data_IF_725764428717
#
_entry.id   IF_725764428717
#
_cell.length_a   1.000
_cell.length_b   1.000
_cell.length_c   1.000
_cell.angle_alpha   90.00
_cell.angle_beta   90.00
_cell.angle_gamma   90.00
#
_symmetry.space_group_name_H-M   'P 1'
#
loop_
_entity.id
_entity.type
_entity.pdbx_description
1 polymer ?
#
# COMPACT_ATOMS: atom_id res chain seq x y z
N UNK A 1 -5.74 13.83 -8.99
CA UNK A 1 -7.10 13.37 -8.96
C UNK A 1 -7.23 13.78 -6.77
N UNK A 2 -6.06 13.24 -6.32
CA UNK A 2 -6.66 13.46 -4.33
C UNK A 2 -6.26 14.88 -4.48
N UNK A 3 -5.23 15.87 -5.50
CA UNK A 3 -5.46 17.21 -4.79
C UNK A 3 -6.87 18.09 -5.29
N UNK A 4 -7.52 17.51 -6.53
CA UNK A 4 -8.27 17.93 -7.14
C UNK A 4 -10.06 17.89 -5.74
N UNK A 5 -9.84 16.64 -5.65
CA UNK A 5 -10.82 16.38 -4.23
C UNK A 5 -10.45 17.17 -2.80
N UNK A 6 -9.41 17.23 -2.45
CA UNK A 6 -8.96 18.12 -1.68
C UNK A 6 -9.21 19.91 -1.77
N UNK A 7 -8.60 20.30 -3.41
CA UNK A 7 -8.47 21.73 -3.28
C UNK A 7 -9.75 22.64 -3.71
N UNK A 8 -10.60 20.93 -4.61
CA UNK A 8 -12.25 21.65 -5.11
C UNK A 8 -12.93 21.04 -4.55
N UNK A 9 -12.99 20.08 -3.84
CA UNK A 9 -14.19 19.37 -3.32
C UNK A 9 -14.40 19.15 -2.07
N UNK A 10 -13.05 19.93 -1.27
CA UNK A 10 -13.30 19.65 0.13
C UNK A 10 -12.85 18.63 0.79
N UNK A 11 -12.64 17.57 0.23
CA UNK A 11 -12.87 16.45 0.97
C UNK A 11 -11.37 15.88 1.53
N UNK A 12 -11.27 15.86 2.73
CA UNK A 12 -10.53 15.34 3.56
C UNK A 12 -9.37 16.43 3.80
N UNK A 13 -9.88 17.47 3.95
CA UNK A 13 -8.78 18.42 4.39
C UNK A 13 -8.02 18.61 5.68
N UNK A 14 -7.96 17.24 6.38
CA UNK A 14 -7.61 17.40 7.48
C UNK A 14 -6.22 16.22 7.13
N UNK A 15 -6.34 15.20 6.35
CA UNK A 15 -5.13 14.78 5.56
C UNK A 15 -4.30 15.43 4.76
N UNK A 16 -2.87 14.86 4.71
CA UNK A 16 -1.88 15.45 4.09
C UNK A 16 -1.29 14.70 2.64
N UNK A 17 -2.17 14.87 1.58
CA UNK A 17 -1.65 13.90 0.40
C UNK A 17 0.04 14.44 0.36
N UNK A 18 0.99 13.42 -0.05
CA UNK A 18 2.46 13.24 -0.29
C UNK A 18 2.94 12.51 -1.25
N UNK A 19 3.56 13.49 -2.47
CA UNK A 19 3.90 13.25 -3.42
C UNK A 19 5.35 12.75 -3.16
N UNK A 20 5.32 11.49 -3.20
CA UNK A 20 7.24 10.81 -3.05
C UNK A 20 7.86 11.48 -3.79
N UNK A 21 7.82 11.46 -5.30
CA UNK A 21 9.10 12.16 -6.18
C UNK A 21 8.92 13.40 -5.62
N UNK A 22 8.07 14.22 -5.73
CA UNK A 22 8.64 15.80 -4.77
C UNK A 22 9.05 16.04 -3.75
N UNK A 23 9.10 14.50 -2.90
CA UNK A 23 9.94 14.70 -1.70
C UNK A 23 11.40 14.98 -1.87
N UNK A 24 11.68 14.59 -3.13
CA UNK A 24 13.18 14.42 -3.56
C UNK A 24 13.45 16.39 -4.00
N UNK A 25 12.61 17.19 -3.45
CA UNK A 25 13.30 18.94 -4.20
C UNK A 25 12.50 19.42 -2.91
N UNK A 26 13.27 20.66 -2.78
CA UNK A 26 13.37 21.37 -1.13
C UNK A 26 11.58 21.65 -1.16
N UNK A 27 11.86 23.10 -2.58
CA UNK A 27 9.95 23.63 -2.19
C UNK A 27 9.03 22.85 -1.89
N UNK A 28 8.94 21.08 -2.30
CA UNK A 28 8.06 20.88 -1.77
C UNK A 28 7.82 19.96 -0.48
N UNK A 29 9.55 20.21 0.39
CA UNK A 29 9.94 19.87 2.27
C UNK A 29 9.18 20.82 2.59
N UNK A 30 9.61 22.32 2.24
CA UNK A 30 9.08 23.53 2.52
C UNK A 30 7.75 23.50 2.81
N UNK A 31 7.27 23.19 1.33
CA UNK A 31 5.34 22.79 1.52
C UNK A 31 4.78 22.01 2.84
N UNK A 32 5.34 20.74 2.66
CA UNK A 32 5.19 19.89 3.93
C UNK A 32 5.00 20.19 5.31
N UNK A 33 6.40 20.85 5.64
CA UNK A 33 6.37 21.51 6.91
C UNK A 33 5.92 22.51 7.07
N UNK A 34 4.33 22.98 6.20
CA UNK A 34 3.72 23.90 6.81
C UNK A 34 2.24 22.87 7.22
N UNK A 35 1.73 23.63 7.92
CA UNK A 35 0.01 23.23 7.64
C UNK A 35 -0.44 23.55 6.77
N UNK A 36 -1.77 22.90 5.93
CA UNK A 36 -2.72 23.11 4.74
C UNK A 36 -4.14 22.85 5.25
N UNK A 37 -4.76 23.62 5.21
CA UNK A 37 -6.38 23.81 5.34
C UNK A 37 -6.25 23.49 6.81
N UNK A 38 -7.32 21.82 7.31
CA UNK A 38 -7.12 21.70 9.11
C UNK A 38 -6.38 20.62 8.95
N UNK A 39 -5.04 20.51 7.80
CA UNK A 39 -4.19 19.57 8.28
C UNK A 39 -2.52 20.10 8.91
N UNK A 40 -2.18 19.41 10.27
CA UNK A 40 -1.33 20.13 10.62
C UNK A 40 0.51 19.67 9.54
N UNK A 41 0.90 20.48 9.98
CA UNK A 41 2.77 19.79 8.80
C UNK A 41 2.92 18.76 9.06
N UNK A 42 4.16 18.15 8.18
CA UNK A 42 4.33 16.72 8.78
C UNK A 42 5.32 16.88 9.45
N UNK A 43 5.44 16.09 10.33
CA UNK A 43 6.91 15.30 11.35
C UNK A 43 7.51 15.63 10.50
N UNK A 44 8.30 16.26 9.95
CA UNK A 44 10.08 17.10 9.43
C UNK A 44 10.52 17.33 10.33
N UNK A 45 11.84 17.40 10.84
CA UNK A 45 12.20 17.89 12.17
C UNK A 45 13.65 18.66 11.79
N UNK A 46 14.13 18.12 10.56
CA UNK A 46 15.21 18.89 9.65
C UNK A 46 14.89 19.88 9.21
N UNK A 47 16.36 20.82 9.43
CA UNK A 47 16.17 22.29 9.30
C UNK A 47 16.48 22.42 7.80
N UNK A 48 16.28 23.68 7.13
CA UNK A 48 16.00 24.05 5.61
C UNK A 48 17.56 23.81 5.24
N UNK A 49 18.86 23.68 5.68
CA UNK A 49 20.42 23.33 5.23
C UNK A 49 20.22 21.89 5.35
N UNK A 50 19.34 20.79 5.98
CA UNK A 50 19.61 19.62 5.92
C UNK A 50 19.23 18.78 4.74
N UNK A 51 18.04 19.40 4.20
CA UNK A 51 17.37 19.26 2.62
C UNK A 51 17.24 20.36 1.66
N UNK A 52 18.05 21.26 1.65
CA UNK A 52 18.31 22.31 0.60
C UNK A 52 18.93 21.25 -1.11
N UNK A 53 18.54 21.80 -1.68
CA UNK A 53 19.02 21.51 -3.20
C UNK A 53 20.69 20.95 -3.07
N UNK A 54 21.65 20.19 -3.19
CA UNK A 54 22.46 20.07 -2.85
C UNK A 54 23.43 18.91 -1.61
N UNK A 55 22.42 19.26 -0.40
CA UNK A 55 22.49 18.90 0.46
C UNK A 55 21.80 17.78 0.87
N UNK A 56 22.23 16.27 1.03
CA UNK A 56 21.76 14.93 0.99
C UNK A 56 21.07 14.72 0.30
N UNK A 57 21.05 14.92 -1.08
CA UNK A 57 20.39 14.74 -2.25
C UNK A 57 20.33 13.17 -2.34
N UNK A 58 21.52 11.84 -1.72
CA UNK A 58 21.41 11.07 -1.53
C UNK A 58 22.65 10.91 -0.51
N UNK A 59 22.26 9.81 0.30
CA UNK A 59 23.38 8.79 1.15
C UNK A 59 23.69 7.95 1.12
N UNK A 60 24.99 7.32 1.26
CA UNK A 60 25.57 5.54 1.11
C UNK A 60 25.41 5.26 1.91
N UNK A 61 24.74 3.70 2.09
CA UNK A 61 24.43 3.29 3.36
C UNK A 61 26.06 2.19 3.80
N UNK A 62 26.66 2.54 5.06
CA UNK A 62 27.68 2.23 5.31
C UNK A 62 27.53 0.76 6.51
N UNK A 63 27.51 0.08 6.24
CA UNK A 63 27.47 -1.52 7.27
C UNK A 63 28.28 -0.69 8.37
N UNK A 64 30.03 -0.62 7.75
CA UNK A 64 30.92 -0.08 9.18
C UNK A 64 30.72 0.42 10.02
N UNK A 65 29.77 1.52 9.99
CA UNK A 65 29.51 2.56 10.90
C UNK A 65 29.22 2.13 12.21
N UNK A 66 28.15 1.58 12.36
CA UNK A 66 27.61 0.49 13.23
C UNK A 66 29.18 0.80 14.05
N UNK A 67 30.33 -0.15 14.05
CA UNK A 67 31.54 -0.18 14.43
C UNK A 67 31.91 0.48 15.18
N UNK A 68 32.21 1.88 14.26
CA UNK A 68 32.86 3.19 14.39
C UNK A 68 31.88 3.79 15.40
N UNK A 69 30.42 3.55 15.66
CA UNK A 69 30.06 4.48 16.61
C UNK A 69 29.82 3.61 17.65
N UNK A 70 29.99 2.22 17.76
CA UNK A 70 30.16 1.13 18.67
C UNK A 70 31.39 1.71 19.53
N UNK A 71 32.80 1.71 19.15
CA UNK A 71 34.11 2.26 19.44
C UNK A 71 33.62 3.54 20.04
N UNK A 72 33.26 4.37 19.17
CA UNK A 72 33.34 5.91 19.85
C UNK A 72 32.68 6.12 21.30
N UNK A 73 31.91 5.19 21.32
CA UNK A 73 30.68 4.81 22.65
C UNK A 73 31.76 4.25 24.08
N UNK A 74 32.99 3.45 23.63
CA UNK A 74 34.16 2.83 24.43
C UNK A 74 34.76 3.64 24.67
N UNK A 75 35.44 4.64 23.66
CA UNK A 75 36.11 5.56 23.62
C UNK A 75 35.84 6.85 25.15
N UNK A 76 35.20 7.33 24.74
CA UNK A 76 34.15 8.68 25.13
C UNK A 76 33.20 8.61 25.17
N UNK A 77 32.21 8.00 26.13
CA UNK A 77 30.70 7.65 26.66
C UNK A 77 30.34 9.39 26.49
N UNK A 78 30.47 10.42 27.07
CA UNK A 78 30.12 11.34 27.05
C UNK A 78 29.75 11.87 25.87
N UNK A 79 30.87 12.50 24.85
CA UNK A 79 31.20 12.75 23.63
C UNK A 79 30.20 12.35 22.68
N UNK A 80 30.28 10.77 22.50
CA UNK A 80 29.52 10.09 21.66
C UNK A 80 27.80 9.99 22.31
N UNK A 81 27.36 10.14 23.54
CA UNK A 81 25.96 10.57 24.01
C UNK A 81 25.89 12.23 22.54
N UNK A 82 26.66 13.05 23.21
CA UNK A 82 26.46 14.50 22.58
C UNK A 82 26.13 14.28 21.61
N UNK A 83 26.85 13.49 20.45
CA UNK A 83 27.10 13.28 19.19
C UNK A 83 25.65 12.77 18.41
N UNK A 84 25.45 11.32 19.53
CA UNK A 84 24.55 10.46 18.82
C UNK A 84 23.37 10.16 19.23
N UNK A 85 23.07 10.55 20.60
CA UNK A 85 22.15 10.18 21.42
C UNK A 85 22.38 8.93 22.68
N UNK A 86 21.88 8.97 23.43
CA UNK A 86 22.12 7.72 23.98
C UNK A 86 21.92 6.14 23.58
N UNK A 87 21.23 6.36 22.67
CA UNK A 87 20.49 5.57 21.63
C UNK A 87 20.74 5.59 20.30
N UNK A 88 22.21 5.53 19.96
CA UNK A 88 22.51 5.90 18.43
C UNK A 88 21.60 5.17 17.03
N UNK A 89 21.21 4.21 17.63
CA UNK A 89 20.45 3.63 16.44
C UNK A 89 18.83 3.47 16.18
N UNK A 90 18.69 4.95 17.81
CA UNK A 90 17.15 5.10 17.38
C UNK A 90 17.18 5.36 16.19
N UNK A 91 15.92 5.49 14.98
CA UNK A 91 16.16 5.97 13.89
C UNK A 91 16.29 7.83 13.79
N UNK A 92 15.72 7.80 14.64
CA UNK A 92 15.45 10.15 14.46
C UNK A 92 17.03 10.20 14.91
N UNK A 93 17.82 9.67 15.61
CA UNK A 93 19.22 9.72 15.95
C UNK A 93 20.16 9.35 14.50
N UNK A 94 19.49 8.39 14.18
CA UNK A 94 20.14 8.39 12.71
C UNK A 94 20.15 8.87 11.17
N UNK A 95 18.71 9.62 11.21
CA UNK A 95 18.19 10.48 10.61
C UNK A 95 18.81 12.09 11.18
N UNK A 96 19.29 12.28 12.08
CA UNK A 96 19.91 13.46 12.29
C UNK A 96 21.64 13.52 12.25
N UNK A 97 21.75 12.03 12.09
CA UNK A 97 23.72 12.08 12.56
C UNK A 97 24.00 11.09 11.60
N UNK A 98 23.26 10.84 10.53
CA UNK A 98 23.61 10.07 9.36
C UNK A 98 24.26 8.87 9.77
N UNK A 99 24.08 7.99 10.64
CA UNK A 99 24.33 7.06 11.27
C UNK A 99 23.89 5.91 10.05
N UNK A 100 24.09 5.38 9.04
CA UNK A 100 23.02 4.26 7.80
C UNK A 100 24.10 3.18 8.32
N UNK A 101 23.92 2.14 8.44
CA UNK A 101 24.12 0.58 8.32
C UNK A 101 22.99 -0.72 8.14
N UNK A 102 23.65 -1.85 7.73
CA UNK A 102 22.64 -2.82 6.97
C UNK A 102 22.32 -4.10 7.97
N UNK A 103 23.06 -3.56 9.72
CA UNK A 103 22.96 -4.51 10.89
C UNK A 103 20.83 -4.24 11.25
N UNK A 104 20.57 -5.60 11.47
CA UNK A 104 19.00 -5.51 12.16
C UNK A 104 18.94 -5.08 13.53
N UNK A 105 20.18 -4.65 14.09
CA UNK A 105 20.25 -4.24 15.46
C UNK A 105 20.36 -2.46 15.20
N UNK A 106 20.41 -1.60 14.03
CA UNK A 106 20.32 -0.34 13.53
C UNK A 106 19.11 -0.29 12.98
N UNK A 107 18.85 1.10 12.67
CA UNK A 107 17.52 1.87 12.38
C UNK A 107 16.01 1.66 12.89
N UNK A 108 15.96 1.76 14.17
CA UNK A 108 15.14 1.18 15.47
C UNK A 108 14.11 2.25 15.84
N UNK A 109 13.02 1.97 15.69
CA UNK A 109 11.69 2.83 16.33
C UNK A 109 11.39 2.18 17.74
N UNK A 110 11.99 3.14 19.20
CA UNK A 110 11.06 2.56 20.01
C UNK A 110 9.55 2.83 20.12
N UNK A 111 9.04 1.78 20.48
CA UNK A 111 6.96 1.69 20.12
C UNK A 111 6.73 2.19 21.16
N UNK A 112 5.45 3.36 21.36
CA UNK A 112 4.77 4.01 22.41
C UNK A 112 3.68 2.91 22.12
N UNK A 113 3.42 2.40 23.08
CA UNK A 113 2.53 1.32 22.92
C UNK A 113 0.99 1.46 23.29
N UNK A 114 0.93 2.83 23.69
CA UNK A 114 0.00 3.46 24.25
C UNK A 114 -0.65 4.26 23.41
N UNK A 115 0.04 4.86 22.76
CA UNK A 115 0.05 5.70 21.41
C UNK A 115 -0.78 4.90 20.09
N UNK A 116 -0.32 3.51 20.53
CA UNK A 116 -0.68 2.57 19.16
C UNK A 116 -1.97 2.07 19.72
N UNK A 117 -2.69 1.76 21.07
CA UNK A 117 -3.58 1.37 21.69
C UNK A 117 -4.59 2.56 21.04
N UNK A 118 -3.99 3.60 21.19
CA UNK A 118 -5.24 5.06 20.69
C UNK A 118 -5.50 4.96 19.68
N UNK A 119 -4.58 4.69 18.69
CA UNK A 119 -4.37 4.72 17.30
C UNK A 119 -5.30 4.31 16.39
N UNK A 120 -6.47 3.02 16.89
CA UNK A 120 -7.06 3.00 15.97
C UNK A 120 -6.67 2.08 14.96
N UNK A 121 -5.52 1.40 15.07
CA UNK A 121 -5.47 0.31 14.34
C UNK A 121 -5.41 -0.74 14.57
N UNK A 122 -5.71 -1.83 13.30
CA UNK A 122 -5.90 -3.25 13.60
C UNK A 122 -4.77 -3.62 14.74
N UNK A 123 -5.00 -4.83 15.25
CA UNK A 123 -3.89 -5.35 16.56
C UNK A 123 -3.73 -7.25 15.43
N UNK A 124 -2.90 -7.00 15.27
CA UNK A 124 -2.51 -7.99 14.26
C UNK A 124 -2.17 -8.78 15.61
N UNK A 125 -1.52 -9.05 16.83
CA UNK A 125 -1.21 -9.67 17.86
C UNK A 125 -1.88 -9.43 19.40
N UNK A 126 -1.78 -10.03 20.34
CA UNK A 126 -1.99 -9.36 21.57
C UNK A 126 -1.48 -8.72 22.48
N UNK A 127 0.23 -8.98 21.55
CA UNK A 127 1.67 -7.84 22.09
C UNK A 127 1.80 -7.03 20.94
N UNK A 128 1.72 -5.80 21.46
CA UNK A 128 2.76 -5.15 20.60
C UNK A 128 3.84 -4.79 21.12
N UNK A 129 5.21 -5.02 19.93
CA UNK A 129 6.52 -5.09 19.87
C UNK A 129 6.85 -3.96 20.85
N UNK A 130 7.69 -4.09 21.38
CA UNK A 130 9.19 -3.17 22.56
C UNK A 130 9.46 -2.23 21.20
N UNK A 131 9.84 -2.42 19.71
CA UNK A 131 10.37 -1.82 18.76
C UNK A 131 9.69 -2.30 16.84
N UNK A 132 10.13 -1.48 16.32
CA UNK A 132 10.12 -1.64 15.21
C UNK A 132 11.69 -1.63 14.41
N UNK A 133 11.90 -2.49 13.53
CA UNK A 133 12.93 -2.37 12.76
C UNK A 133 13.17 -2.16 10.91
N UNK A 134 13.53 -0.98 10.54
CA UNK A 134 13.25 -0.74 8.99
C UNK A 134 14.99 -1.18 8.94
N UNK A 135 14.45 -2.29 7.91
CA UNK A 135 16.13 -3.12 7.13
C UNK A 135 16.19 -2.41 5.98
N UNK A 136 17.63 -1.71 5.74
CA UNK A 136 18.02 -1.08 4.32
C UNK A 136 18.61 -2.42 3.82
N UNK A 137 18.13 -3.54 3.83
CA UNK A 137 19.14 -4.60 2.79
C UNK A 137 18.41 -4.62 1.39
N UNK A 138 20.09 -4.69 0.99
CA UNK A 138 19.88 -4.53 -0.57
C UNK A 138 19.71 -3.33 -1.30
N UNK A 139 19.49 -2.11 -0.07
CA UNK A 139 20.20 -0.27 -0.27
C UNK A 139 21.66 -0.45 -0.56
N UNK A 140 21.68 0.48 -0.97
CA UNK A 140 23.26 0.54 -1.36
C UNK A 140 23.51 2.62 -1.07
N UNK A 141 22.08 2.81 -1.04
CA UNK A 141 22.37 4.57 -0.74
C UNK A 141 20.74 4.58 -0.92
N UNK A 142 20.64 5.75 -0.17
CA UNK A 142 18.89 6.02 0.01
C UNK A 142 19.04 7.77 -0.73
N UNK A 143 18.19 8.09 -1.43
CA UNK A 143 17.67 9.34 -1.87
C UNK A 143 16.61 10.33 -1.27
N UNK A 144 17.18 11.44 -1.29
CA UNK A 144 16.33 12.50 -0.05
C UNK A 144 15.05 12.28 -0.62
N UNK A 145 14.28 11.61 -1.05
CA UNK A 145 12.48 10.98 -1.36
C UNK A 145 12.65 9.93 0.10
N UNK A 146 13.44 9.37 0.00
CA UNK A 146 13.84 7.82 1.08
C UNK A 146 13.65 8.38 2.27
N UNK A 147 14.92 9.34 2.25
CA UNK A 147 15.27 9.84 3.67
C UNK A 147 13.91 11.04 4.18
N UNK A 148 13.34 11.56 3.16
CA UNK A 148 12.06 12.20 3.89
C UNK A 148 11.00 11.21 5.07
N UNK A 149 10.94 10.28 3.65
CA UNK A 149 9.98 9.04 4.52
C UNK A 149 10.02 8.52 5.89
N UNK A 150 11.69 8.26 6.15
CA UNK A 150 12.18 7.79 7.16
C UNK A 150 12.07 8.97 8.60
N UNK A 151 12.34 10.18 8.10
CA UNK A 151 12.10 10.62 8.66
C UNK A 151 10.60 11.48 9.28
N UNK A 152 9.42 10.96 8.41
CA UNK A 152 8.42 11.21 8.65
C UNK A 152 8.07 10.36 9.74
N UNK A 153 8.33 8.59 9.22
CA UNK A 153 8.26 7.43 10.11
C UNK A 153 8.54 7.55 11.68
N UNK A 154 9.96 7.99 11.39
CA UNK A 154 10.32 8.22 12.75
C UNK A 154 9.97 9.07 13.79
N UNK A 155 9.68 10.41 13.49
CA UNK A 155 8.85 10.99 13.90
C UNK A 155 7.50 11.14 14.20
N UNK A 156 6.70 10.27 13.67
CA UNK A 156 4.99 10.38 13.85
C UNK A 156 4.39 10.07 15.05
N UNK A 157 5.41 9.12 15.54
CA UNK A 157 5.03 8.91 17.23
C UNK A 157 3.68 7.92 17.17
N UNK A 158 2.79 7.17 15.99
CA UNK A 158 1.96 6.66 15.72
C UNK A 158 0.75 7.28 16.02
N UNK A 159 0.82 8.48 16.57
CA UNK A 159 -0.10 10.05 16.78
C UNK A 159 -1.27 9.92 15.93
N UNK A 160 -0.30 9.73 14.28
CA UNK A 160 -0.81 10.77 13.29
C UNK A 160 -0.67 8.74 11.93
N UNK A 161 -1.74 8.44 11.76
CA UNK A 161 -1.42 7.52 11.02
C UNK A 161 -0.77 8.19 9.34
N UNK A 162 -0.03 6.91 8.78
CA UNK A 162 0.71 7.27 7.55
C UNK A 162 0.24 5.76 7.08
N UNK A 163 -0.20 7.04 5.95
CA UNK A 163 -0.59 5.85 4.96
C UNK A 163 0.23 5.62 3.24
N UNK A 164 0.88 4.57 2.73
CA UNK A 164 0.90 4.09 1.47
C UNK A 164 -0.08 4.04 0.49
N UNK A 165 -0.58 4.60 -0.36
CA UNK A 165 -1.16 4.18 -1.68
C UNK A 165 -0.97 3.03 -2.62
N UNK A 166 -2.20 1.88 -2.37
CA UNK A 166 -2.13 0.70 -3.23
C UNK A 166 -1.65 0.87 -4.38
N UNK A 167 -1.32 2.42 -5.07
CA UNK A 167 -0.76 2.71 -6.95
C UNK A 167 0.60 2.94 -6.26
N UNK A 168 0.99 2.77 -5.43
CA UNK A 168 2.94 3.47 -4.98
C UNK A 168 3.32 2.05 -5.19
N UNK A 169 4.72 1.99 -6.44
CA UNK A 169 5.20 0.63 -6.34
C UNK A 169 6.18 0.22 -5.35
N UNK A 170 6.38 -1.37 -5.04
CA UNK A 170 6.80 -1.93 -3.77
C UNK A 170 8.16 -1.39 -3.85
N UNK A 171 9.04 -1.42 -4.84
CA UNK A 171 10.39 -0.28 -4.80
C UNK A 171 10.61 0.77 -4.19
N UNK A 172 9.43 1.12 -3.85
CA UNK A 172 9.26 2.77 -3.04
C UNK A 172 8.94 2.41 -1.56
N UNK A 173 8.56 1.38 -1.07
CA UNK A 173 8.22 0.58 0.26
C UNK A 173 9.25 0.84 1.33
N UNK A 174 10.81 1.02 0.74
CA UNK A 174 11.61 0.92 1.72
C UNK A 174 11.64 -0.37 2.78
N UNK A 175 11.39 -1.20 1.80
CA UNK A 175 11.10 -2.44 2.77
C UNK A 175 9.77 -2.68 3.82
N UNK A 176 8.83 -1.98 3.75
CA UNK A 176 8.12 -1.98 5.07
C UNK A 176 7.08 -2.74 4.54
N UNK A 177 6.94 -3.10 3.56
CA UNK A 177 6.21 -3.67 3.40
C UNK A 177 5.06 -5.23 4.01
N UNK A 178 6.15 -5.53 4.98
CA UNK A 178 5.94 -6.49 5.80
C UNK A 178 5.20 -5.93 6.99
N UNK A 179 4.94 -4.39 7.42
CA UNK A 179 4.77 -3.89 8.06
C UNK A 179 3.30 -3.08 7.66
N UNK A 180 2.87 -3.02 6.89
CA UNK A 180 1.35 -2.97 5.91
C UNK A 180 0.28 -3.23 6.69
N UNK A 181 -0.74 -2.75 7.12
CA UNK A 181 -1.76 -3.16 6.88
C UNK A 181 -3.10 -2.58 6.27
N UNK A 182 -3.81 -3.65 5.57
CA UNK A 182 -4.69 -3.07 4.51
C UNK A 182 -6.26 -2.39 5.04
N UNK A 183 -6.07 -1.08 4.83
CA UNK A 183 -7.24 -0.46 4.87
C UNK A 183 -8.04 0.37 4.09
N UNK A 184 -8.73 -0.76 3.20
CA UNK A 184 -8.97 -0.40 1.89
C UNK A 184 -8.29 0.11 0.69
N UNK A 185 -8.01 0.80 -0.04
CA UNK A 185 -7.22 1.29 -0.97
C UNK A 185 -5.74 2.03 -0.73
N UNK A 186 -5.58 2.11 0.22
CA UNK A 186 -4.10 1.93 1.54
C UNK A 186 -3.87 0.66 2.03
N UNK A 187 -2.42 0.95 2.80
CA UNK A 187 -1.73 0.28 3.45
C UNK A 187 -1.56 1.36 4.59
N UNK A 188 -2.08 1.33 6.00
CA UNK A 188 -1.62 1.48 6.87
C UNK A 188 -0.01 1.16 7.37
N UNK A 189 0.80 1.88 7.83
CA UNK A 189 2.33 1.76 8.38
C UNK A 189 1.92 1.46 9.86
N UNK A 190 2.46 0.15 9.95
CA UNK A 190 2.04 -0.47 11.75
C UNK A 190 3.52 -1.18 12.12
N UNK A 191 3.53 -1.09 13.29
CA UNK A 191 4.58 -1.55 14.38
C UNK A 191 4.91 -2.99 14.20
N UNK A 192 3.66 -3.92 14.12
CA UNK A 192 3.34 -5.18 13.71
C UNK A 192 4.15 -5.89 12.62
N UNK A 193 4.40 -6.72 12.50
CA UNK A 193 5.08 -8.03 11.15
C UNK A 193 3.61 -8.46 10.66
N UNK A 194 3.50 -8.69 9.57
CA UNK A 194 2.42 -9.15 8.87
C UNK A 194 2.57 -10.81 8.03
N UNK A 195 4.16 -11.10 8.32
CA UNK A 195 4.86 -12.24 7.57
C UNK A 195 3.40 -13.00 7.10
N UNK A 196 2.48 -13.22 7.68
CA UNK A 196 1.69 -14.41 7.62
C UNK A 196 0.28 -13.87 6.84
N UNK A 197 0.49 -13.11 6.45
CA UNK A 197 -0.95 -12.40 6.05
C UNK A 197 -2.44 -12.10 6.08
N UNK A 198 -1.97 -11.80 7.90
CA UNK A 198 -2.83 -10.95 8.67
C UNK A 198 -2.67 -9.83 8.67
N UNK A 199 -3.02 -9.26 7.29
CA UNK A 199 -2.83 -7.79 7.29
C UNK A 199 -3.73 -7.17 6.24
N UNK A 200 -5.06 -7.65 6.68
CA UNK A 200 -6.51 -6.77 6.42
C UNK A 200 -6.89 -6.65 7.03
N UNK A 201 -7.25 -5.40 7.11
CA UNK A 201 -8.31 -4.64 8.32
C UNK A 201 -9.77 -4.91 7.53
N UNK A 202 -10.52 -5.89 7.72
CA UNK A 202 -11.82 -6.30 7.01
C UNK A 202 -13.01 -5.38 7.88
N UNK A 203 -12.47 -5.31 9.09
CA UNK A 203 -13.93 -4.19 9.66
C UNK A 203 -13.35 -2.92 9.05
N UNK A 204 -12.52 -2.42 9.01
CA UNK A 204 -12.14 -0.63 8.59
C UNK A 204 -12.27 -1.01 7.36
N UNK A 205 -12.00 -1.88 6.01
CA UNK A 205 -12.44 -1.95 5.01
C UNK A 205 -13.66 -1.79 4.83
N UNK A 206 -14.56 -2.40 5.53
CA UNK A 206 -16.11 -2.86 4.81
C UNK A 206 -16.75 -1.67 5.16
N UNK A 207 -16.16 -1.06 6.64
CA UNK A 207 -16.38 0.40 6.70
C UNK A 207 -16.82 1.36 5.91
N UNK A 208 -15.35 1.57 5.48
CA UNK A 208 -14.87 2.17 4.42
C UNK A 208 -15.76 2.17 2.91
N UNK A 209 -15.83 0.79 2.51
CA UNK A 209 -16.47 0.32 0.98
C UNK A 209 -18.15 0.61 1.57
N UNK A 210 -18.40 0.29 2.59
CA UNK A 210 -20.30 0.30 2.70
C UNK A 210 -20.41 1.61 2.52
N UNK A 211 -19.85 3.09 3.57
CA UNK A 211 -20.27 3.91 3.80
C UNK A 211 -19.52 5.41 3.49
N UNK A 212 -17.79 4.99 3.30
CA UNK A 212 -17.79 6.19 2.85
C UNK A 212 -17.37 6.11 1.42
N UNK A 213 -16.98 5.10 0.39
CA UNK A 213 -16.36 5.46 -1.21
C UNK A 213 -17.82 5.51 -1.90
N UNK A 214 -17.44 6.75 -2.57
CA UNK A 214 -18.48 7.26 -3.77
C UNK A 214 -18.01 6.81 -4.92
N UNK A 215 -19.10 6.64 -6.19
CA UNK A 215 -18.51 5.68 -7.42
C UNK A 215 -18.74 7.08 -8.50
N UNK A 216 -19.45 8.25 -8.27
CA UNK A 216 -19.62 9.28 -9.30
C UNK A 216 -20.26 8.84 -10.26
N UNK A 217 -21.55 7.95 -10.08
CA UNK A 217 -22.16 7.95 -11.05
C UNK A 217 -21.95 6.72 -12.27
N UNK A 218 -21.09 5.96 -12.04
CA UNK A 218 -20.69 4.66 -12.57
C UNK A 218 -21.82 3.66 -12.76
N UNK A 219 -22.87 3.63 -12.22
CA UNK A 219 -23.74 3.01 -12.35
C UNK A 219 -24.79 3.60 -13.30
N UNK A 220 -24.74 4.59 -13.84
CA UNK A 220 -25.46 5.15 -14.83
C UNK A 220 -24.71 4.58 -16.63
N UNK A 221 -25.70 4.33 -17.11
CA UNK A 221 -25.56 3.37 -19.01
C UNK A 221 -25.16 4.29 -19.62
N UNK A 222 -23.96 3.66 -20.76
CA UNK A 222 -23.13 4.70 -21.75
C UNK A 222 -22.21 5.57 -21.00
N UNK A 223 -21.70 5.72 -19.95
CA UNK A 223 -20.75 6.22 -19.50
C UNK A 223 -19.52 5.73 -20.32
N UNK A 224 -18.70 7.16 -20.79
CA UNK A 224 -17.19 6.87 -21.17
C UNK A 224 -16.52 6.99 -20.45
N UNK A 225 -15.34 5.48 -19.68
CA UNK A 225 -14.88 5.20 -19.55
C UNK A 225 -13.18 5.18 -20.23
N UNK A 226 -12.22 6.27 -19.94
CA UNK A 226 -11.06 6.21 -20.66
C UNK A 226 -10.29 5.12 -19.78
N UNK A 227 -8.81 4.40 -20.05
CA UNK A 227 -8.59 3.76 -20.08
C UNK A 227 -7.72 3.70 -18.33
N UNK A 228 -7.31 4.89 -18.16
CA UNK A 228 -6.94 5.41 -16.53
C UNK A 228 -7.74 5.19 -15.81
N UNK A 229 -8.92 5.55 -15.74
CA UNK A 229 -10.30 5.40 -15.10
C UNK A 229 -10.60 4.10 -15.28
N UNK A 230 -10.98 3.06 -16.23
CA UNK A 230 -11.14 2.01 -16.16
C UNK A 230 -10.70 1.25 -15.48
N UNK A 231 -8.64 1.07 -15.02
CA UNK A 231 -7.94 0.88 -14.10
C UNK A 231 -8.20 0.76 -12.69
N UNK A 232 -8.53 2.01 -12.53
CA UNK A 232 -9.01 2.24 -11.12
C UNK A 232 -10.13 1.94 -10.80
N UNK A 233 -11.25 1.54 -11.55
CA UNK A 233 -12.46 1.03 -11.44
C UNK A 233 -12.29 -0.65 -11.23
N UNK A 234 -11.28 -1.04 -12.16
CA UNK A 234 -10.54 -2.67 -11.54
C UNK A 234 -10.14 -2.48 -10.04
N UNK A 235 -9.56 -1.93 -10.15
CA UNK A 235 -8.67 -2.02 -8.49
C UNK A 235 -9.77 -2.25 -7.30
N UNK A 236 -10.73 -0.85 -7.45
CA UNK A 236 -11.83 -1.00 -6.63
C UNK A 236 -12.85 -2.26 -6.45
N UNK A 237 -12.74 -2.95 -8.25
CA UNK A 237 -13.74 -4.11 -7.91
C UNK A 237 -13.19 -5.25 -7.16
N UNK A 238 -11.70 -5.38 -7.73
CA UNK A 238 -10.42 -6.55 -7.09
C UNK A 238 -10.34 -6.04 -5.35
N UNK A 239 -10.57 -5.34 -4.82
CA UNK A 239 -10.73 -4.94 -2.84
C UNK A 239 -12.00 -5.21 -2.83
N UNK A 240 -12.93 -4.84 -3.25
CA UNK A 240 -14.55 -4.88 -3.16
C UNK A 240 -14.66 -6.82 -3.33
N UNK A 241 -13.98 -7.47 -4.19
CA UNK A 241 -14.01 -9.16 -4.51
C UNK A 241 -12.74 -10.08 -3.28
N UNK A 242 -11.71 -9.20 -3.11
CA UNK A 242 -10.89 -9.68 -1.67
C UNK A 242 -11.69 -9.64 -0.75
N UNK A 243 -12.47 -8.63 -0.18
CA UNK A 243 -12.90 -7.76 1.19
C UNK A 243 -14.04 -9.25 1.19
N UNK A 244 -14.98 -9.71 0.07
CA UNK A 244 -15.60 -10.69 0.50
C UNK A 244 -15.33 -11.88 0.48
N UNK A 245 -14.38 -12.36 -0.29
CA UNK A 245 -13.53 -13.68 0.03
C UNK A 245 -13.10 -13.75 1.92
N UNK A 246 -12.67 -12.89 2.07
CA UNK A 246 -11.71 -12.21 3.72
C UNK A 246 -13.67 -12.35 4.21
N UNK A 247 -14.09 -11.64 4.39
CA UNK A 247 -15.43 -12.13 5.33
C UNK A 247 -16.10 -13.21 5.17
N UNK A 248 -16.09 -13.84 4.16
CA UNK A 248 -16.63 -15.59 3.82
C UNK A 248 -15.70 -16.27 4.97
N UNK A 249 -14.45 -16.07 4.65
CA UNK A 249 -13.10 -16.49 5.93
C UNK A 249 -13.66 -16.64 6.85
N UNK A 250 -13.77 -15.07 7.16
CA UNK A 250 -14.24 -15.07 9.06
C UNK A 250 -16.03 -15.41 9.25
N UNK A 251 -16.28 -15.88 8.38
CA UNK A 251 -17.80 -16.74 8.51
C UNK A 251 -19.02 -15.62 8.83
N UNK A 252 -18.89 -14.48 8.25
CA UNK A 252 -19.38 -13.01 8.05
C UNK A 252 -20.13 -13.28 6.58
N UNK A 253 -20.66 -14.02 6.11
CA UNK A 253 -21.59 -14.24 4.82
C UNK A 253 -22.38 -12.55 4.63
N UNK A 254 -22.78 -12.86 5.37
CA UNK A 254 -23.93 -11.63 5.13
C UNK A 254 -23.43 -10.20 4.75
N UNK A 255 -22.29 -9.64 5.52
CA UNK A 255 -21.66 -8.63 5.07
C UNK A 255 -21.00 -9.08 3.64
N UNK A 256 -20.39 -9.91 3.26
CA UNK A 256 -19.91 -10.77 2.28
C UNK A 256 -20.97 -10.46 0.91
N UNK A 257 -22.16 -10.91 0.91
CA UNK A 257 -23.13 -10.83 0.01
C UNK A 257 -23.43 -8.74 0.06
N UNK A 258 -23.42 -8.37 1.23
CA UNK A 258 -23.71 -6.64 0.68
C UNK A 258 -22.47 -6.15 -0.11
N UNK A 259 -21.21 -6.76 0.17
CA UNK A 259 -20.39 -5.85 -0.61
C UNK A 259 -20.68 -6.39 -1.52
N UNK A 260 -20.89 -7.87 -2.24
CA UNK A 260 -21.02 -8.14 -3.80
C UNK A 260 -21.97 -7.14 -4.32
N UNK A 261 -23.41 -7.29 -3.90
CA UNK A 261 -23.89 -6.53 -4.51
C UNK A 261 -24.25 -4.87 -4.71
N UNK A 262 -23.21 -4.35 -3.63
CA UNK A 262 -22.69 -3.10 -3.73
C UNK A 262 -21.80 -2.52 -4.95
N UNK A 263 -20.69 -3.88 -5.38
CA UNK A 263 -19.85 -3.95 -6.59
C UNK A 263 -20.98 -4.88 -7.67
N UNK A 264 -21.62 -4.91 -7.47
CA UNK A 264 -22.41 -4.95 -8.96
C UNK A 264 -23.27 -3.44 -9.26
N UNK A 265 -23.79 -3.04 -8.53
CA UNK A 265 -24.51 -2.24 -8.32
C UNK A 265 -23.83 -0.79 -8.93
N UNK A 266 -22.53 -0.31 -8.70
CA UNK A 266 -21.79 0.63 -8.56
C UNK A 266 -20.88 0.13 -9.59
N UNK A 267 -20.27 -0.62 -10.08
CA UNK A 267 -19.27 -1.28 -10.83
C UNK A 267 -19.83 -2.55 -12.11
N UNK A 268 -20.95 -1.46 -12.39
CA UNK A 268 -21.85 -2.59 -13.55
C UNK A 268 -20.80 -3.07 -14.40
N UNK A 269 -20.90 -4.83 -15.01
CA UNK A 269 -20.39 -5.26 -16.41
C UNK A 269 -20.80 -4.41 -17.76
N UNK A 270 -21.87 -3.59 -17.68
CA UNK A 270 -22.11 -3.37 -19.25
C UNK A 270 -21.26 -1.72 -19.28
N UNK A 271 -20.53 -1.34 -18.27
CA UNK A 271 -19.67 -0.24 -17.98
C UNK A 271 -18.14 -0.38 -17.94
N UNK A 272 -18.20 -1.73 -17.06
CA UNK A 272 -16.45 -2.36 -16.61
C UNK A 272 -16.94 -3.99 -17.47
N UNK A 273 -16.48 -4.23 -18.20
CA UNK A 273 -16.48 -5.49 -18.34
C UNK A 273 -15.92 -6.54 -17.39
N UNK A 274 -16.17 -8.01 -17.12
CA UNK A 274 -15.35 -8.50 -16.02
C UNK A 274 -14.17 -8.95 -17.07
N UNK A 275 -13.29 -9.19 -16.07
CA UNK A 275 -11.96 -9.62 -16.42
C UNK A 275 -11.25 -10.05 -14.85
N UNK A 276 -10.73 -11.62 -15.66
CA UNK A 276 -10.61 -12.41 -14.21
C UNK A 276 -8.92 -11.59 -13.40
N UNK A 277 -8.52 -11.14 -13.74
CA UNK A 277 -7.43 -10.03 -12.88
C UNK A 277 -8.32 -8.97 -12.37
N UNK A 278 -9.14 -8.41 -13.02
CA UNK A 278 -9.95 -7.29 -12.45
C UNK A 278 -10.99 -7.40 -11.81
N UNK A 279 -10.91 -8.54 -10.30
CA UNK A 279 -12.07 -8.99 -9.52
C UNK A 279 -12.83 -9.85 -9.81
N UNK A 280 -12.83 -10.37 -11.12
CA UNK A 280 -13.77 -11.38 -11.66
C UNK A 280 -13.73 -12.57 -11.34
N UNK A 281 -12.69 -13.01 -11.00
CA UNK A 281 -12.19 -14.80 -10.50
C UNK A 281 -12.75 -14.82 -9.17
N UNK A 282 -12.51 -13.50 -8.20
CA UNK A 282 -12.56 -13.65 -7.15
C UNK A 282 -14.04 -13.08 -6.59
N UNK A 283 -14.67 -12.86 -7.32
CA UNK A 283 -15.95 -12.44 -7.71
C UNK A 283 -17.16 -13.90 -7.85
N UNK A 284 -16.67 -14.38 -8.68
CA UNK A 284 -16.95 -15.40 -9.32
C UNK A 284 -17.01 -16.67 -7.99
N UNK A 285 -15.42 -17.03 -7.42
CA UNK A 285 -15.62 -17.76 -6.72
C UNK A 285 -16.34 -17.22 -4.79
N UNK A 286 -16.33 -16.14 -4.82
CA UNK A 286 -17.53 -15.83 -3.47
C UNK A 286 -18.94 -15.78 -4.16
N UNK A 287 -19.13 -15.56 -5.12
CA UNK A 287 -20.70 -16.34 -5.50
C UNK A 287 -20.66 -17.97 -5.13
N UNK A 288 -19.66 -18.51 -5.53
CA UNK A 288 -20.08 -20.12 -5.50
C UNK A 288 -19.52 -20.05 -3.72
N UNK A 289 -18.65 -19.80 -2.87
CA UNK A 289 -19.15 -19.99 -1.72
C UNK A 289 -19.96 -19.79 -0.52
N UNK A 290 -20.93 -18.48 -1.47
CA UNK A 290 -22.00 -18.31 -0.72
C UNK A 290 -22.88 -19.04 -1.31
N UNK A 291 -22.75 -20.48 -2.09
CA UNK A 291 -23.99 -21.10 -2.44
C UNK A 291 -24.77 -20.60 -3.82
N UNK A 292 -24.39 -19.15 -4.16
CA UNK A 292 -25.19 -18.44 -5.64
C UNK A 292 -24.12 -19.16 -6.54
N UNK A 293 -24.44 -20.63 -6.87
CA UNK A 293 -24.00 -21.10 -8.08
C UNK A 293 -24.42 -20.61 -9.64
N UNK A 294 -25.57 -20.09 -9.85
CA UNK A 294 -25.70 -19.52 -10.98
C UNK A 294 -25.48 -18.20 -11.52
N UNK A 295 -25.01 -17.58 -10.35
CA UNK A 295 -24.80 -16.61 -10.75
C UNK A 295 -22.56 -16.79 -10.95
N UNK A 296 -21.95 -17.34 -9.86
CA UNK A 296 -20.66 -18.04 -10.15
C UNK A 296 -20.35 -18.84 -11.92
N UNK A 297 -21.30 -19.30 -12.36
CA UNK A 297 -21.39 -20.00 -13.41
C UNK A 297 -21.42 -19.38 -14.35
N UNK A 298 -22.59 -18.38 -14.56
CA UNK A 298 -22.80 -17.37 -15.27
C UNK A 298 -21.21 -16.09 -15.68
N UNK A 299 -20.39 -15.71 -14.14
CA UNK A 299 -19.46 -15.12 -14.38
C UNK A 299 -18.37 -16.17 -15.19
N UNK A 300 -18.15 -17.01 -14.55
CA UNK A 300 -17.10 -18.43 -15.02
C UNK A 300 -17.25 -18.35 -16.56
N UNK A 301 -18.16 -18.28 -17.26
CA UNK A 301 -18.97 -18.66 -18.60
C UNK A 301 -18.40 -17.22 -19.21
N UNK A 302 -18.62 -16.33 -18.82
CA UNK A 302 -17.83 -14.71 -18.93
C UNK A 302 -16.88 -14.92 -19.22
N UNK A 303 -16.22 -15.20 -18.24
CA UNK A 303 -14.65 -15.30 -17.92
C UNK A 303 -14.15 -15.88 -18.94
N UNK A 304 -14.35 -17.39 -19.24
CA UNK A 304 -13.92 -18.31 -20.02
C UNK A 304 -13.93 -18.14 -21.43
N UNK A 305 -15.44 -17.69 -21.85
CA UNK A 305 -15.22 -16.74 -22.95
C UNK A 305 -14.05 -15.41 -23.49
N UNK A 306 -14.00 -14.83 -22.84
CA UNK A 306 -12.88 -13.72 -22.56
C UNK A 306 -11.59 -14.23 -22.95
N UNK A 307 -11.64 -15.16 -22.21
CA UNK A 307 -9.99 -15.64 -21.93
C UNK A 307 -9.72 -16.42 -23.52
N UNK A 308 -10.87 -17.32 -24.13
CA UNK A 308 -10.96 -18.16 -24.92
C UNK A 308 -10.84 -17.11 -26.33
N UNK A 309 -11.21 -16.16 -26.42
CA UNK A 309 -10.68 -15.05 -27.98
C UNK A 309 -9.98 -14.26 -27.35
N UNK A 310 -9.11 -14.25 -26.70
CA UNK A 310 -7.99 -13.85 -26.36
C UNK A 310 -6.57 -15.32 -26.91
N UNK A 311 -6.86 -15.97 -26.68
CA UNK A 311 -6.20 -17.45 -27.12
C UNK A 311 -6.37 -17.35 -28.45
N UNK A 312 -7.30 -17.24 -29.28
CA UNK A 312 -7.60 -17.81 -30.47
C UNK A 312 -7.18 -16.66 -30.98
N UNK A 313 -7.06 -15.35 -30.63
CA UNK A 313 -6.09 -14.50 -31.04
C UNK A 313 -4.65 -14.51 -31.62
N UNK A 314 -4.02 -14.95 -30.62
CA UNK A 314 -2.86 -15.10 -30.39
C UNK A 314 -2.10 -16.19 -31.32
N UNK A 315 -2.76 -17.36 -31.55
CA UNK A 315 -2.28 -18.63 -32.20
C UNK A 315 -2.78 -17.92 -33.84
N UNK A 316 -3.13 -16.89 -34.15
CA UNK A 316 -3.50 -16.04 -35.50
C UNK A 316 -2.11 -15.03 -35.66
N UNK A 317 -1.34 -15.29 -34.50
CA UNK A 317 -0.42 -14.40 -35.09
C UNK A 317 1.15 -14.99 -35.36
N UNK A 318 1.93 -14.40 -36.59
CA UNK A 318 3.23 -14.55 -36.99
C UNK A 318 3.89 -14.68 -36.09
N UNK A 319 5.10 -15.43 -36.04
CA UNK A 319 6.28 -15.79 -35.08
C UNK A 319 6.94 -14.47 -34.92
N UNK A 320 6.91 -13.25 -35.22
CA UNK A 320 7.73 -12.30 -35.10
C UNK A 320 6.93 -11.41 -34.32
N UNK A 321 5.36 -11.41 -34.68
CA UNK A 321 3.89 -10.53 -33.36
C UNK A 321 3.94 -11.55 -31.66
N UNK A 322 4.04 -12.72 -32.34
CA UNK A 322 3.79 -13.69 -31.42
C UNK A 322 4.73 -13.77 -30.14
N UNK A 323 5.94 -13.32 -30.39
CA UNK A 323 6.92 -13.64 -29.62
C UNK A 323 6.97 -12.00 -28.62
N UNK A 324 6.12 -11.13 -29.08
CA UNK A 324 5.97 -9.41 -28.38
C UNK A 324 4.70 -9.95 -27.75
N UNK A 325 4.30 -10.44 -27.45
CA UNK A 325 2.66 -11.28 -27.08
C UNK A 325 2.98 -12.23 -26.32
N UNK A 326 4.27 -13.21 -26.10
CA UNK A 326 4.66 -14.28 -25.26
C UNK A 326 3.90 -14.38 -24.29
N UNK A 327 4.34 -12.75 -23.12
CA UNK A 327 4.08 -13.35 -21.82
C UNK A 327 2.48 -12.79 -21.73
N UNK A 328 2.03 -12.48 -22.50
CA UNK A 328 0.60 -12.16 -22.41
C UNK A 328 -0.24 -13.60 -22.58
N UNK A 329 -0.03 -14.40 -23.54
CA UNK A 329 -0.05 -15.79 -23.84
C UNK A 329 -0.03 -16.42 -22.35
N UNK A 330 1.14 -16.76 -22.42
CA UNK A 330 1.72 -16.93 -20.85
C UNK A 330 0.22 -17.32 -20.03
N UNK A 331 0.18 -15.49 -19.29
CA UNK A 331 -1.09 -14.84 -18.19
C UNK A 331 -2.01 -15.63 -18.73
N UNK A 332 -2.51 -15.33 -19.91
CA UNK A 332 -3.99 -15.86 -20.17
C UNK A 332 -4.17 -17.65 -20.07
N UNK A 333 -3.21 -18.36 -20.13
CA UNK A 333 -3.30 -19.93 -20.44
C UNK A 333 -3.17 -19.76 -18.67
N UNK A 334 -2.85 -19.33 -17.55
CA UNK A 334 -2.92 -19.21 -16.50
C UNK A 334 -4.12 -18.67 -15.65
N UNK A 335 -4.86 -17.93 -16.19
CA UNK A 335 -6.29 -17.15 -16.16
C UNK A 335 -6.92 -18.40 -16.21
N UNK A 336 -7.14 -19.21 -17.37
CA UNK A 336 -7.63 -20.25 -17.76
C UNK A 336 -7.40 -21.34 -16.97
N UNK A 337 -6.41 -21.22 -16.58
CA UNK A 337 -6.25 -22.56 -15.23
C UNK A 337 -7.01 -22.31 -14.24
N UNK A 338 -6.60 -20.93 -13.60
CA UNK A 338 -7.04 -20.32 -12.60
C UNK A 338 -8.94 -20.42 -12.56
N UNK A 339 -9.44 -20.54 -14.25
CA UNK A 339 -11.15 -20.52 -13.93
C UNK A 339 -11.68 -21.91 -13.70
N UNK A 340 -10.97 -23.16 -14.25
CA UNK A 340 -11.05 -23.97 -13.54
C UNK A 340 -10.85 -24.49 -12.52
N UNK A 341 -10.49 -24.27 -11.97
CA UNK A 341 -10.31 -24.04 -10.10
C UNK A 341 -11.60 -23.61 -9.48
N UNK A 342 -11.85 -22.32 -10.26
CA UNK A 342 -13.14 -22.01 -9.54
C UNK A 342 -14.77 -22.59 -9.62
N UNK A 343 -13.88 -23.58 -11.39
CA UNK A 343 -15.09 -24.24 -11.74
C UNK A 343 -15.35 -24.99 -10.75
N UNK A 344 -14.65 -25.87 -10.12
CA UNK A 344 -14.87 -26.94 -9.24
C UNK A 344 -15.30 -26.81 -7.88
N UNK A 345 -15.81 -25.42 -7.62
CA UNK A 345 -16.44 -24.89 -6.43
C UNK A 345 -17.66 -24.58 -6.95
N UNK A 346 -18.08 -25.33 -8.18
CA UNK A 346 -19.93 -24.69 -9.04
C UNK A 346 -20.54 -26.05 -8.99
#
# INVERSE_FOLDING_TARGET
>A
PLWYNQDVEGVRTDARVCNLSYLATDWYIDQMRRPAYTSPSLPITWNRLQYCIGTNDYVEVRPELKEQVLKFYEQDKEEAVKTFGENPFELKNIMQHWVLGNDPTTHVITIDKDAVRRSGMMMVSDSIPDRMVISLKGKRALYKNDLMMLEMVANSQWTRPIYVAMTVGEDNYMNLGDNFIQEGLAYRISPFTTKDGNNFDTETTYNNVMNRYKFGGLEKPGIYLDETVRRMCYTHRQLMATLALKLITEGKTDKAAKVLAKAEKYLPTYNLPLRYIGGGGDIARAYALLGAKAKAKKIINDLWRDATQYMSWYVTLNDANFHQYYNECLTQLYIMQQILDVTELV
#
